data_IF_916094592244
#
_entry.id   IF_916094592244
#
_cell.length_a   1.000
_cell.length_b   1.000
_cell.length_c   1.000
_cell.angle_alpha   90.00
_cell.angle_beta   90.00
_cell.angle_gamma   90.00
#
_symmetry.space_group_name_H-M   'P 1'
#
loop_
_entity.id
_entity.type
_entity.pdbx_description
1 polymer ?
#
# COMPACT_ATOMS: atom_id res chain seq x y z
N UNK A 1 -26.56 7.35 28.16
CA UNK A 1 -26.96 6.15 27.26
C UNK A 1 -25.47 6.04 26.25
N UNK A 2 -24.75 4.70 26.68
CA UNK A 2 -24.12 3.77 26.26
C UNK A 2 -24.24 3.32 24.84
N UNK A 3 -22.84 3.70 23.83
CA UNK A 3 -22.70 2.96 23.00
C UNK A 3 -22.94 1.20 22.72
N UNK A 4 -23.82 1.03 21.57
CA UNK A 4 -23.78 -0.75 21.30
C UNK A 4 -22.78 -1.39 21.42
N UNK A 5 -22.50 -2.19 22.50
CA UNK A 5 -21.02 -2.89 21.94
C UNK A 5 -21.97 -4.29 21.21
N UNK A 6 -21.21 -3.90 20.04
CA UNK A 6 -21.93 -5.19 19.08
C UNK A 6 -21.58 -4.58 17.02
N UNK A 7 -20.21 -4.43 17.07
CA UNK A 7 -19.72 -4.27 15.83
C UNK A 7 -19.14 -5.54 15.19
N UNK A 8 -19.48 -6.01 14.58
CA UNK A 8 -18.92 -7.42 13.41
C UNK A 8 -17.72 -6.80 13.21
N UNK A 9 -16.21 -8.08 13.96
CA UNK A 9 -15.50 -7.43 13.36
C UNK A 9 -14.43 -7.68 11.97
N UNK A 10 -16.04 -7.23 10.86
CA UNK A 10 -15.69 -7.38 9.52
C UNK A 10 -14.72 -5.97 9.00
N UNK A 11 -13.52 -6.54 8.23
CA UNK A 11 -13.12 -5.26 7.73
C UNK A 11 -13.72 -5.23 6.16
N UNK A 12 -13.59 -3.41 6.35
CA UNK A 12 -14.56 -2.94 4.79
C UNK A 12 -12.88 -2.38 4.31
N UNK A 13 -12.36 -2.82 3.15
CA UNK A 13 -11.27 -2.32 2.77
C UNK A 13 -11.15 -1.82 1.52
N UNK A 14 -10.92 -0.49 0.94
CA UNK A 14 -11.01 0.08 -0.01
C UNK A 14 -10.18 0.39 -0.77
N UNK A 15 -9.63 0.56 -1.70
CA UNK A 15 -8.75 0.72 -2.91
C UNK A 15 -8.98 2.49 -2.99
N UNK A 16 -7.70 3.14 -3.00
CA UNK A 16 -7.74 4.63 -3.46
C UNK A 16 -6.79 4.70 -4.38
N UNK A 17 -7.06 5.34 -5.83
CA UNK A 17 -6.27 4.87 -6.91
C UNK A 17 -5.95 6.08 -7.31
N UNK A 18 -4.29 6.88 -7.40
CA UNK A 18 -3.73 7.94 -7.28
C UNK A 18 -4.10 8.41 -8.73
N UNK A 19 -4.24 8.27 -9.76
CA UNK A 19 -4.58 8.64 -10.80
C UNK A 19 -6.40 9.21 -11.05
N UNK A 20 -6.53 8.80 -10.27
CA UNK A 20 -8.55 9.51 -10.20
C UNK A 20 -7.88 11.29 -9.66
N UNK A 21 -7.26 11.23 -9.29
CA UNK A 21 -6.74 12.78 -9.62
C UNK A 21 -6.91 13.74 -10.88
N UNK A 22 -6.44 13.07 -11.78
CA UNK A 22 -6.62 13.31 -12.86
C UNK A 22 -7.92 13.09 -13.70
N UNK A 23 -8.63 12.41 -13.71
CA UNK A 23 -10.21 12.62 -14.06
C UNK A 23 -11.04 14.36 -14.28
N UNK A 24 -11.80 14.17 -15.07
CA UNK A 24 -12.18 15.85 -15.24
C UNK A 24 -13.41 15.37 -14.81
N UNK A 25 -14.13 17.08 -14.75
CA UNK A 25 -15.39 17.02 -14.29
C UNK A 25 -15.91 16.47 -12.94
N UNK A 26 -16.92 15.81 -12.83
CA UNK A 26 -17.79 15.10 -11.36
C UNK A 26 -16.87 13.84 -11.54
N UNK A 27 -15.78 13.02 -12.10
CA UNK A 27 -15.61 12.01 -12.04
C UNK A 27 -14.04 12.07 -11.29
N UNK A 28 -13.69 13.82 -11.20
CA UNK A 28 -12.10 13.76 -10.50
C UNK A 28 -12.65 13.56 -8.91
N UNK A 29 -11.47 12.90 -8.67
CA UNK A 29 -11.53 12.46 -7.25
C UNK A 29 -10.15 12.52 -6.50
N UNK A 30 -10.23 13.05 -5.23
CA UNK A 30 -8.99 13.13 -4.34
C UNK A 30 -8.92 12.47 -2.74
N UNK A 31 -8.46 12.35 -1.99
CA UNK A 31 -8.11 11.73 -0.97
C UNK A 31 -9.42 12.25 0.09
N UNK A 32 -9.56 14.03 0.17
CA UNK A 32 -10.21 14.65 1.12
C UNK A 32 -12.08 14.12 0.42
N UNK A 33 -11.97 13.73 -0.48
CA UNK A 33 -13.90 12.80 -0.95
C UNK A 33 -14.10 11.84 -0.07
N UNK A 34 -12.73 11.04 0.56
CA UNK A 34 -13.13 9.74 1.68
C UNK A 34 -13.63 10.23 2.15
N UNK A 35 -14.76 9.91 2.68
CA UNK A 35 -15.59 9.73 3.82
C UNK A 35 -15.03 8.57 5.09
N UNK A 36 -13.62 9.25 5.82
CA UNK A 36 -12.78 8.06 6.77
C UNK A 36 -13.65 7.48 7.41
N UNK A 37 -14.97 7.19 7.80
CA UNK A 37 -15.49 6.50 8.51
C UNK A 37 -16.01 5.19 7.20
N UNK A 38 -16.08 4.96 6.47
CA UNK A 38 -16.83 4.27 5.51
C UNK A 38 -16.43 2.98 5.88
N UNK A 39 -14.42 3.07 5.66
CA UNK A 39 -13.72 2.08 5.46
C UNK A 39 -13.12 2.01 6.98
N UNK A 40 -12.76 1.11 7.21
CA UNK A 40 -12.03 0.10 7.96
C UNK A 40 -10.42 0.57 7.91
N UNK A 41 -10.38 0.35 6.61
CA UNK A 41 -9.00 0.39 5.66
C UNK A 41 -9.14 1.01 4.48
N UNK A 42 -7.78 1.69 4.13
CA UNK A 42 -7.74 2.35 2.89
C UNK A 42 -6.20 1.54 2.61
N UNK A 43 -6.22 1.04 0.96
CA UNK A 43 -5.16 0.42 0.05
C UNK A 43 -5.06 1.49 -0.92
N UNK A 44 -3.40 2.48 -0.98
CA UNK A 44 -3.30 3.18 -2.22
C UNK A 44 -2.95 2.19 -2.93
N UNK A 45 -3.45 2.78 -3.99
CA UNK A 45 -2.50 1.80 -5.07
C UNK A 45 -2.43 3.06 -6.29
N UNK A 46 -1.16 3.37 -6.47
CA UNK A 46 -0.33 1.92 -5.96
C UNK A 46 1.11 2.84 -5.90
N UNK A 47 1.97 2.49 -5.03
CA UNK A 47 4.05 2.74 -4.87
C UNK A 47 3.68 2.05 -6.59
N UNK A 48 5.49 1.63 -6.22
CA UNK A 48 5.99 1.05 -7.37
C UNK A 48 7.65 0.35 -6.82
N UNK A 49 8.46 -0.17 -7.83
CA UNK A 49 9.43 -0.89 -7.35
C UNK A 49 10.60 -0.22 -8.56
N UNK A 50 11.82 0.51 -8.04
CA UNK A 50 12.95 0.35 -8.74
C UNK A 50 14.56 -0.33 -8.21
N UNK A 51 15.03 -0.80 -8.93
CA UNK A 51 16.30 -1.88 -8.55
C UNK A 51 15.76 -2.41 -7.32
N UNK A 52 14.69 -3.05 -7.51
CA UNK A 52 14.33 -3.77 -6.41
C UNK A 52 13.42 -3.23 -4.89
N UNK A 53 14.01 -1.84 -5.03
CA UNK A 53 13.11 -1.16 -3.71
C UNK A 53 11.67 -0.63 -3.74
N UNK A 54 11.11 -0.41 -3.10
CA UNK A 54 9.96 0.25 -2.52
C UNK A 54 10.00 1.98 -3.55
N UNK A 55 9.56 2.45 -4.27
CA UNK A 55 9.40 4.05 -4.36
C UNK A 55 8.39 4.34 -4.60
N UNK A 56 8.10 5.57 -4.45
CA UNK A 56 6.68 6.85 -5.47
C UNK A 56 6.38 6.03 -6.74
N UNK A 57 5.46 6.07 -7.14
CA UNK A 57 4.56 5.58 -8.54
C UNK A 57 5.11 7.34 -8.99
N UNK A 58 4.36 8.48 -8.50
CA UNK A 58 4.30 9.88 -8.88
C UNK A 58 4.76 10.58 -8.14
N UNK A 59 5.41 11.74 -8.48
CA UNK A 59 6.05 12.52 -8.26
C UNK A 59 5.31 13.56 -6.99
N UNK A 60 3.81 13.56 -7.68
CA UNK A 60 2.53 14.13 -6.78
C UNK A 60 2.06 13.36 -5.64
N UNK A 61 2.66 12.08 -5.27
CA UNK A 61 2.06 11.26 -4.15
C UNK A 61 2.61 12.14 -3.18
N UNK A 62 4.56 12.32 -3.31
CA UNK A 62 5.16 12.99 -2.34
C UNK A 62 4.71 14.26 -1.95
N UNK A 63 5.37 14.20 -0.79
CA UNK A 63 5.15 15.50 0.47
C UNK A 63 6.58 16.39 -0.53
N UNK A 64 6.55 17.18 -0.84
CA UNK A 64 7.87 18.09 -1.42
C UNK A 64 7.52 19.64 -1.29
N UNK A 65 8.47 20.59 -0.92
CA UNK A 65 8.51 21.83 -1.12
C UNK A 65 7.74 22.84 0.20
N UNK A 66 6.84 22.04 0.88
CA UNK A 66 5.61 22.39 1.92
C UNK A 66 4.49 21.97 1.53
N UNK A 67 4.24 21.26 -0.15
CA UNK A 67 3.38 20.77 -0.38
C UNK A 67 2.93 19.78 -0.19
N UNK A 68 1.79 19.61 0.51
CA UNK A 68 1.64 17.67 0.64
C UNK A 68 1.20 16.93 -0.40
N UNK A 69 2.15 16.09 -0.46
CA UNK A 69 1.56 14.71 -1.83
C UNK A 69 0.22 13.95 -0.99
N UNK A 70 -0.29 13.27 -2.19
CA UNK A 70 -1.32 12.43 -2.22
C UNK A 70 -1.28 11.24 -0.77
N UNK A 71 0.07 10.69 -0.51
CA UNK A 71 0.59 9.80 0.65
C UNK A 71 -0.23 10.75 1.64
N UNK A 72 0.76 11.73 1.97
CA UNK A 72 0.14 12.72 3.21
C UNK A 72 -1.28 12.95 3.54
N UNK A 73 -2.03 13.25 2.49
CA UNK A 73 -3.31 13.54 2.21
C UNK A 73 -4.05 12.48 2.66
N UNK A 74 -3.75 11.49 2.31
CA UNK A 74 -4.90 9.56 2.43
C UNK A 74 -4.05 9.53 4.04
N UNK A 75 -3.07 9.67 4.41
CA UNK A 75 -2.80 9.18 5.80
C UNK A 75 -3.66 10.42 7.05
N UNK A 76 -3.92 11.62 6.29
CA UNK A 76 -4.58 12.96 6.79
C UNK A 76 -6.24 12.54 7.65
N UNK A 77 -6.23 11.39 7.27
CA UNK A 77 -7.97 11.21 7.03
C UNK A 77 -8.31 10.31 8.53
N UNK A 78 -7.02 9.60 9.16
CA UNK A 78 -6.60 8.81 10.22
C UNK A 78 -6.41 10.19 11.67
N UNK A 79 -6.34 11.59 11.39
CA UNK A 79 -6.82 12.60 12.09
C UNK A 79 -8.37 12.54 12.61
N UNK A 80 -9.14 12.23 11.63
CA UNK A 80 -10.72 12.56 11.31
C UNK A 80 -11.05 11.07 12.44
N UNK A 81 -10.33 9.64 11.68
CA UNK A 81 -10.74 8.13 12.17
C UNK A 81 -9.29 7.82 12.79
N UNK A 82 -8.93 7.72 13.82
CA UNK A 82 -8.11 7.72 14.54
C UNK A 82 -7.65 5.34 14.34
N UNK A 83 -8.98 5.30 14.33
CA UNK A 83 -8.97 3.66 14.15
C UNK A 83 -8.66 3.21 12.18
N UNK A 84 -8.73 4.33 11.35
CA UNK A 84 -8.43 3.76 10.04
C UNK A 84 -7.01 3.51 10.12
N UNK A 85 -6.89 2.03 9.31
CA UNK A 85 -5.58 2.05 8.29
C UNK A 85 -5.37 2.19 7.43
N UNK A 86 -4.36 2.66 7.31
CA UNK A 86 -3.96 3.17 5.45
C UNK A 86 -2.68 2.14 5.28
N UNK A 87 -2.43 1.29 3.97
CA UNK A 87 -1.76 0.31 3.68
C UNK A 87 -1.19 1.10 1.88
N UNK A 88 -0.14 0.64 2.19
CA UNK A 88 0.55 1.01 0.17
C UNK A 88 0.41 -0.24 -0.47
N UNK A 89 -0.51 -0.46 -2.23
CA UNK A 89 -0.06 -1.64 -2.62
C UNK A 89 0.99 -1.05 -3.40
N UNK A 90 1.48 -2.27 -3.61
CA UNK A 90 2.73 -2.62 -4.76
C UNK A 90 2.76 -3.43 -5.86
N UNK A 91 2.36 -3.52 -7.09
CA UNK A 91 1.95 -3.62 -8.30
C UNK A 91 0.51 -3.26 -9.20
N UNK A 92 0.01 -4.05 -9.51
CA UNK A 92 -1.15 -3.93 -9.64
C UNK A 92 -1.31 -4.47 -11.33
N UNK A 93 -1.68 -4.57 -12.82
CA UNK A 93 -1.99 -4.59 -14.34
C UNK A 93 -0.73 -3.88 -14.62
N UNK A 94 -0.60 -2.77 -14.46
CA UNK A 94 0.61 -1.79 -14.94
C UNK A 94 2.03 -1.88 -14.99
N UNK A 95 2.29 -2.84 -13.71
CA UNK A 95 3.64 -3.12 -13.16
C UNK A 95 3.96 -4.42 -13.77
N UNK A 96 3.05 -5.19 -14.45
CA UNK A 96 3.76 -6.33 -14.99
C UNK A 96 4.19 -7.47 -14.00
N UNK A 97 5.07 -8.78 -14.56
CA UNK A 97 5.34 -9.76 -13.91
C UNK A 97 7.22 -9.80 -13.67
N UNK A 98 7.63 -9.37 -14.54
CA UNK A 98 9.13 -9.31 -14.13
C UNK A 98 9.93 -9.03 -13.13
N UNK A 99 9.43 -7.73 -13.01
CA UNK A 99 10.35 -6.92 -11.86
C UNK A 99 9.91 -7.73 -10.50
N UNK A 100 8.45 -8.64 -10.03
CA UNK A 100 8.11 -9.22 -9.10
C UNK A 100 8.84 -10.31 -9.07
N UNK A 101 8.95 -11.46 -10.24
CA UNK A 101 10.03 -11.91 -10.77
C UNK A 101 11.06 -12.01 -10.22
N UNK A 102 12.00 -11.07 -10.69
CA UNK A 102 13.44 -10.96 -9.95
C UNK A 102 13.75 -10.36 -8.64
N UNK A 103 12.70 -9.36 -8.15
CA UNK A 103 12.89 -9.52 -6.78
C UNK A 103 12.47 -10.78 -5.95
N UNK A 104 11.81 -11.56 -5.95
CA UNK A 104 10.86 -12.73 -5.62
C UNK A 104 12.19 -13.73 -5.52
N UNK A 105 13.00 -13.93 -6.59
CA UNK A 105 13.98 -14.87 -7.46
C UNK A 105 14.77 -15.32 -6.37
N UNK A 106 15.61 -14.40 -5.24
CA UNK A 106 16.32 -14.79 -4.51
C UNK A 106 16.23 -13.79 -3.14
N UNK A 107 16.93 -14.57 -2.14
CA UNK A 107 16.97 -13.79 -1.07
C UNK A 107 17.20 -12.46 -0.67
N UNK A 108 18.56 -12.26 -1.46
CA UNK A 108 18.98 -10.83 -1.30
C UNK A 108 18.18 -9.68 -1.67
N UNK A 109 17.78 -9.98 -3.01
CA UNK A 109 16.65 -9.09 -3.31
C UNK A 109 15.37 -9.39 -2.76
N UNK A 110 15.16 -10.63 -1.94
CA UNK A 110 13.69 -10.19 -1.37
C UNK A 110 13.98 -8.75 0.22
N UNK A 111 15.29 -9.64 0.99
CA UNK A 111 15.77 -8.86 1.76
C UNK A 111 15.70 -7.15 1.64
N UNK A 112 16.67 -7.04 0.09
CA UNK A 112 16.70 -5.84 -0.33
C UNK A 112 15.06 -4.84 -0.45
N UNK A 113 14.07 -4.97 -1.11
CA UNK A 113 12.61 -5.14 -1.19
C UNK A 113 12.35 -4.94 0.46
N UNK A 114 12.10 -5.36 1.12
CA UNK A 114 11.72 -5.80 2.78
C UNK A 114 12.29 -4.66 3.44
N UNK A 115 13.44 -4.79 3.56
CA UNK A 115 13.94 -3.41 3.97
C UNK A 115 13.49 -1.90 3.53
N UNK A 116 13.98 -2.06 2.36
CA UNK A 116 14.08 -0.68 1.73
C UNK A 116 11.96 -0.72 2.01
N UNK A 117 10.70 -1.50 1.99
CA UNK A 117 9.86 -1.32 2.20
C UNK A 117 9.28 -0.68 3.21
N UNK A 118 9.66 -1.37 4.75
CA UNK A 118 9.83 -0.87 6.00
C UNK A 118 10.31 0.78 6.11
N UNK A 119 11.17 0.98 5.64
CA UNK A 119 11.76 2.46 5.51
C UNK A 119 11.22 3.32 5.19
N UNK A 120 10.33 2.52 3.61
CA UNK A 120 9.62 3.72 2.98
C UNK A 120 8.24 4.04 4.10
N UNK A 121 7.93 2.91 4.29
CA UNK A 121 6.34 2.63 5.47
C UNK A 121 6.41 3.84 6.41
N UNK A 122 7.23 3.46 7.29
CA UNK A 122 7.57 4.40 8.42
C UNK A 122 7.73 5.60 8.34
N UNK A 123 8.67 6.12 7.24
CA UNK A 123 8.84 7.58 6.68
C UNK A 123 7.34 8.51 6.54
N UNK A 124 6.37 7.69 6.03
CA UNK A 124 5.37 7.75 5.63
C UNK A 124 4.06 7.77 6.45
N UNK A 125 4.29 6.94 7.64
CA UNK A 125 3.41 6.31 8.22
C UNK A 125 2.50 5.92 7.77
N UNK A 126 2.72 4.87 6.82
CA UNK A 126 1.60 3.70 6.54
C UNK A 126 2.01 2.83 7.63
N UNK A 127 0.58 1.99 7.55
CA UNK A 127 0.33 0.74 8.62
C UNK A 127 0.50 -0.61 7.86
N UNK A 128 0.85 -0.74 6.42
CA UNK A 128 1.04 -1.56 5.97
C UNK A 128 1.23 -1.86 4.51
N UNK A 129 1.27 -2.85 4.00
CA UNK A 129 2.02 -3.10 2.32
C UNK A 129 1.17 -4.22 2.03
N UNK A 130 0.56 -3.39 0.81
CA UNK A 130 -0.40 -4.91 0.27
C UNK A 130 0.20 -5.10 -1.20
N UNK A 131 0.36 -6.69 -1.43
CA UNK A 131 1.27 -7.10 -2.51
C UNK A 131 0.81 -7.81 -3.38
N UNK A 132 0.74 -7.07 -4.76
CA UNK A 132 -0.82 -6.97 -5.81
C UNK A 132 -0.27 -7.28 -6.71
N UNK A 133 0.74 -8.57 -6.86
CA UNK A 133 2.00 -9.63 -8.12
C UNK A 133 0.79 -10.26 -8.77
N UNK A 134 0.10 -9.49 -10.00
CA UNK A 134 -0.62 -10.12 -11.24
C UNK A 134 0.10 -10.86 -12.19
N UNK A 135 0.45 -12.21 -12.36
CA UNK A 135 0.20 -13.79 -11.31
C UNK A 135 1.40 -13.97 -11.26
N UNK A 136 1.95 -14.21 -10.29
CA UNK A 136 3.02 -15.72 -9.98
C UNK A 136 2.45 -16.84 -10.92
N UNK A 137 2.74 -16.97 -12.15
CA UNK A 137 2.83 -18.42 -12.39
C UNK A 137 4.02 -19.74 -12.43
N UNK A 138 3.49 -20.59 -12.66
CA UNK A 138 4.55 -21.51 -12.75
C UNK A 138 5.05 -22.32 -11.15
N UNK A 139 5.67 -23.27 -10.99
CA UNK A 139 6.47 -23.81 -9.74
C UNK A 139 7.17 -22.75 -9.33
N UNK A 140 7.97 -21.67 -10.12
CA UNK A 140 8.97 -21.28 -9.48
C UNK A 140 8.44 -19.66 -8.70
N UNK A 141 7.66 -19.37 -9.59
CA UNK A 141 7.20 -18.25 -8.95
C UNK A 141 5.74 -18.57 -7.85
N UNK A 142 5.86 -19.24 -7.77
CA UNK A 142 5.10 -19.85 -6.43
C UNK A 142 5.81 -20.40 -5.25
N UNK A 143 7.02 -21.25 -5.01
CA UNK A 143 8.15 -20.55 -4.46
C UNK A 143 8.48 -19.87 -3.57
N UNK A 144 8.92 -18.91 -4.84
CA UNK A 144 9.21 -17.56 -4.97
C UNK A 144 8.38 -16.32 -4.00
N UNK A 145 7.12 -16.30 -4.01
CA UNK A 145 6.08 -15.54 -3.89
C UNK A 145 6.24 -16.22 -2.28
N UNK A 146 5.69 -17.65 -2.03
CA UNK A 146 5.75 -18.05 -0.59
C UNK A 146 7.02 -17.27 0.17
N UNK A 147 8.24 -17.43 0.02
CA UNK A 147 9.11 -17.31 0.29
C UNK A 147 9.66 -15.84 0.58
N UNK A 148 8.71 -14.98 -0.19
CA UNK A 148 8.57 -13.60 -0.28
C UNK A 148 7.36 -12.91 0.92
N UNK A 149 6.66 -14.02 1.09
CA UNK A 149 5.11 -13.72 1.79
C UNK A 149 5.99 -13.94 3.71
N UNK A 150 6.55 -15.37 3.27
CA UNK A 150 7.31 -15.56 4.91
C UNK A 150 8.42 -14.47 5.36
N UNK A 151 9.21 -14.27 4.44
CA UNK A 151 10.12 -13.00 5.08
C UNK A 151 9.40 -11.68 5.46
N UNK A 152 8.43 -11.22 4.47
CA UNK A 152 7.53 -10.05 5.22
C UNK A 152 6.66 -10.85 6.60
N UNK A 153 6.25 -11.83 6.49
CA UNK A 153 5.32 -12.77 7.91
C UNK A 153 6.48 -12.38 9.36
N UNK A 154 7.51 -12.88 9.31
CA UNK A 154 8.56 -12.93 10.02
C UNK A 154 8.94 -11.73 10.49
N UNK A 155 8.28 -10.32 9.80
CA UNK A 155 8.67 -9.01 10.88
C UNK A 155 7.58 -8.37 10.31
N UNK A 156 6.29 -9.44 10.93
CA UNK A 156 5.02 -8.60 11.20
C UNK A 156 4.93 -7.47 12.23
N UNK A 157 5.49 -7.42 13.48
CA UNK A 157 5.66 -6.26 14.10
C UNK A 157 5.78 -5.04 13.52
N UNK A 158 6.17 -4.99 12.77
CA UNK A 158 6.35 -3.87 12.01
C UNK A 158 5.77 -3.48 10.42
N UNK A 159 5.30 -4.72 10.17
CA UNK A 159 4.53 -4.69 8.48
C UNK A 159 3.04 -5.63 8.33
N UNK A 160 1.80 -4.87 8.39
CA UNK A 160 0.55 -5.78 7.81
C UNK A 160 0.90 -5.93 6.68
N UNK A 161 0.45 -6.60 6.12
CA UNK A 161 0.42 -7.48 4.70
C UNK A 161 -1.13 -7.51 5.13
#
# INVERSE_FOLDING_TARGET
PSAPSGGTNKKIVCYFTNWAQYRQGDGKFLPEDIDPTLCTHIIYAFGWMKKHKLSSFDASDDTKNGKKGLYERVIDLKKKNPNLKVLLAVGGWSFGTQRFKEMASNSYNRRLFIFSSLNFLRRRKFDGLDLDWEFPRGNEDKKNFVELVKVCGARSETLTI
#
